data_IF_323857213836
#
_entry.id   IF_323857213836
#
_cell.length_a   1.000
_cell.length_b   1.000
_cell.length_c   1.000
_cell.angle_alpha   90.00
_cell.angle_beta   90.00
_cell.angle_gamma   90.00
#
_symmetry.space_group_name_H-M   'P 1'
#
loop_
_entity.id
_entity.type
_entity.pdbx_description
1 polymer ?
#
# COMPACT_ATOMS: atom_id res chain seq x y z
N UNK A 1 14.96 -7.26 1.58
CA UNK A 1 13.55 -7.53 1.23
C UNK A 1 13.14 -8.74 2.58
N UNK A 2 12.61 -8.76 3.57
CA UNK A 2 12.01 -10.41 3.95
C UNK A 2 10.88 -10.36 3.52
N UNK A 3 10.38 -11.38 3.00
CA UNK A 3 9.28 -11.03 2.45
C UNK A 3 8.05 -12.12 3.06
N UNK A 4 8.87 -13.29 3.50
CA UNK A 4 7.60 -13.46 4.59
C UNK A 4 7.19 -13.09 5.66
N UNK A 5 8.35 -12.48 6.33
CA UNK A 5 7.75 -11.03 7.52
C UNK A 5 6.83 -10.26 6.76
N UNK A 6 6.62 -9.87 6.04
CA UNK A 6 5.61 -9.10 5.11
C UNK A 6 4.30 -9.59 4.59
N UNK A 7 4.65 -10.79 4.38
CA UNK A 7 3.28 -11.93 4.13
C UNK A 7 2.38 -12.01 5.46
N UNK A 8 3.16 -12.52 6.28
CA UNK A 8 2.86 -12.48 7.90
C UNK A 8 1.93 -11.43 8.64
N UNK A 9 2.79 -10.26 8.24
CA UNK A 9 2.06 -8.69 8.68
C UNK A 9 0.91 -8.53 8.05
N UNK A 10 0.84 -8.63 6.20
CA UNK A 10 -0.33 -8.37 5.84
C UNK A 10 -1.56 -9.43 6.34
N UNK A 11 -1.18 -10.72 6.64
CA UNK A 11 -2.02 -11.91 6.82
C UNK A 11 -2.19 -11.14 8.63
N UNK A 12 -1.72 -11.19 9.59
CA UNK A 12 -2.02 -10.58 10.87
C UNK A 12 -2.73 -9.11 10.67
N UNK A 13 -3.06 -8.09 9.73
CA UNK A 13 -3.89 -7.08 9.57
C UNK A 13 -4.84 -7.45 8.73
N UNK A 14 -5.26 -8.21 8.44
CA UNK A 14 -6.48 -9.76 7.28
C UNK A 14 -7.71 -9.55 8.78
N UNK A 15 -7.27 -10.30 10.00
CA UNK A 15 -7.55 -11.01 10.60
C UNK A 15 -7.43 -9.76 12.18
N UNK A 16 -6.90 -9.02 12.45
CA UNK A 16 -7.01 -8.07 13.12
C UNK A 16 -8.43 -7.38 13.15
N UNK A 17 -8.73 -7.25 14.59
CA UNK A 17 -10.28 -6.08 14.15
C UNK A 17 -9.51 -4.46 14.29
N UNK A 18 -10.07 -3.75 13.11
CA UNK A 18 -9.91 -2.45 13.18
C UNK A 18 -10.16 -1.64 14.35
N UNK A 19 -9.25 -0.76 14.50
CA UNK A 19 -9.41 -0.13 15.86
C UNK A 19 -10.70 1.16 16.00
N UNK A 20 -10.62 2.00 16.96
CA UNK A 20 -11.96 2.64 17.31
C UNK A 20 -11.29 4.48 16.41
N UNK A 21 -10.51 4.25 16.97
CA UNK A 21 -9.18 5.77 16.72
C UNK A 21 -8.01 5.23 16.08
N UNK A 22 -7.56 6.53 15.40
CA UNK A 22 -6.22 6.77 15.17
C UNK A 22 -4.86 6.48 15.68
N UNK A 23 -3.91 5.47 15.24
CA UNK A 23 -2.76 5.49 15.97
C UNK A 23 -1.91 4.59 15.22
N UNK A 24 -0.57 4.68 16.10
CA UNK A 24 0.71 3.98 14.96
C UNK A 24 0.40 2.34 14.95
N UNK A 25 0.40 1.40 14.12
CA UNK A 25 0.04 0.49 14.29
C UNK A 25 1.87 -0.67 13.09
N UNK A 26 2.46 -1.21 13.57
CA UNK A 26 3.12 -2.16 13.49
C UNK A 26 3.92 -1.71 12.11
N UNK A 27 4.55 -0.33 12.03
CA UNK A 27 5.22 -0.08 10.60
C UNK A 27 4.90 1.20 10.29
N UNK A 28 3.33 1.38 9.88
CA UNK A 28 2.48 2.71 9.92
C UNK A 28 1.47 3.30 10.90
N UNK A 29 0.27 3.26 10.06
CA UNK A 29 -0.72 3.92 10.55
C UNK A 29 -2.10 3.06 10.54
N UNK A 30 -3.08 3.26 11.70
CA UNK A 30 -4.25 2.50 11.37
C UNK A 30 -5.11 3.55 12.01
N UNK A 31 -6.59 3.35 11.53
CA UNK A 31 -7.70 4.22 11.43
C UNK A 31 -8.94 3.53 11.59
N UNK A 32 -9.89 4.06 11.70
CA UNK A 32 -11.50 3.34 11.65
C UNK A 32 -11.26 2.78 10.44
N UNK A 33 -11.78 1.53 10.69
CA UNK A 33 -11.90 0.71 9.07
C UNK A 33 -10.69 0.44 8.07
N UNK A 34 -9.40 0.85 8.40
CA UNK A 34 -8.29 0.50 7.48
C UNK A 34 -6.87 0.17 8.54
N UNK A 35 -6.16 -0.32 7.98
CA UNK A 35 -4.41 -0.30 8.56
C UNK A 35 -3.61 -0.36 7.09
N UNK A 36 -2.48 1.07 7.65
CA UNK A 36 -1.60 1.25 6.59
C UNK A 36 -0.25 0.98 7.26
N UNK A 37 0.55 -0.12 6.51
CA UNK A 37 1.56 -0.77 7.10
C UNK A 37 2.80 -0.22 6.26
N UNK A 38 3.66 0.60 6.61
CA UNK A 38 5.17 0.55 5.73
C UNK A 38 5.98 -1.04 5.84
N UNK A 39 5.90 -1.48 4.77
CA UNK A 39 6.71 -2.66 4.61
C UNK A 39 7.68 -2.24 4.70
N UNK A 40 8.54 -1.40 3.67
CA UNK A 40 9.82 -1.13 3.61
C UNK A 40 9.53 0.81 3.42
N UNK A 41 10.99 1.49 3.72
CA UNK A 41 11.11 2.75 3.50
C UNK A 41 11.95 2.99 3.34
N UNK A 42 12.83 4.23 2.41
CA UNK A 42 13.88 4.41 1.75
C UNK A 42 14.24 4.92 3.23
N UNK A 43 15.81 5.74 3.13
CA UNK A 43 16.27 6.55 4.48
C UNK A 43 17.35 7.42 4.02
N UNK A 44 16.90 8.64 3.98
CA UNK A 44 17.93 9.65 3.32
C UNK A 44 17.73 10.19 2.01
N UNK A 45 16.61 9.69 1.29
CA UNK A 45 16.61 10.16 -0.16
C UNK A 45 15.94 11.30 -0.26
N UNK A 46 15.50 11.86 0.36
CA UNK A 46 14.50 13.34 0.54
C UNK A 46 16.25 14.33 0.36
N UNK A 47 15.62 14.96 -1.35
CA UNK A 47 16.69 15.82 -1.72
C UNK A 47 17.86 14.78 -2.01
N UNK A 48 18.09 13.62 -2.52
CA UNK A 48 19.09 13.21 -3.22
C UNK A 48 19.37 13.13 -4.61
N UNK A 49 20.13 12.76 -5.09
CA UNK A 49 20.44 12.68 -6.89
C UNK A 49 19.02 11.75 -7.18
N UNK A 50 18.65 12.34 -8.63
CA UNK A 50 17.21 11.78 -8.80
C UNK A 50 17.59 9.82 -9.30
N UNK A 51 19.10 10.01 -9.59
CA UNK A 51 19.53 8.47 -10.09
C UNK A 51 19.10 7.42 -9.05
N UNK A 52 19.90 7.85 -7.90
CA UNK A 52 19.85 6.67 -6.27
C UNK A 52 17.94 6.51 -5.98
N UNK A 53 17.04 7.93 -6.47
CA UNK A 53 16.35 7.87 -5.92
C UNK A 53 15.26 6.89 -7.02
N UNK A 54 15.71 6.42 -8.03
CA UNK A 54 15.32 5.67 -9.05
C UNK A 54 15.66 4.68 -9.04
N UNK A 55 16.62 4.21 -8.72
CA UNK A 55 17.22 2.47 -8.45
C UNK A 55 16.30 2.29 -6.89
N UNK A 56 16.14 2.95 -6.36
CA UNK A 56 15.63 2.54 -5.36
C UNK A 56 13.80 2.62 -5.65
N UNK A 57 13.08 2.89 -6.16
CA UNK A 57 11.62 2.77 -6.84
C UNK A 57 11.80 1.32 -7.26
N UNK A 58 12.61 1.29 -8.31
CA UNK A 58 13.02 -0.51 -9.32
C UNK A 58 12.82 -1.03 -8.03
N UNK A 59 13.95 -1.15 -7.14
CA UNK A 59 14.17 -2.12 -6.19
C UNK A 59 12.54 -2.77 -5.39
N UNK A 60 12.13 -1.30 -5.35
CA UNK A 60 10.87 -1.32 -4.24
C UNK A 60 9.66 -1.72 -5.52
N UNK A 61 9.65 -1.77 -6.40
CA UNK A 61 8.57 -2.23 -7.32
C UNK A 61 9.18 -3.57 -7.90
N UNK A 62 10.44 -4.23 -7.67
CA UNK A 62 10.91 -5.55 -8.01
C UNK A 62 10.47 -6.15 -6.79
N UNK A 63 10.44 -5.95 -5.32
CA UNK A 63 9.47 -5.96 -4.94
C UNK A 63 8.43 -6.53 -3.97
N UNK A 64 7.64 -5.29 -4.60
CA UNK A 64 6.01 -5.62 -4.72
C UNK A 64 5.93 -6.77 -5.78
N UNK A 65 6.26 -6.66 -6.44
CA UNK A 65 6.07 -8.16 -7.87
C UNK A 65 6.29 -9.66 -6.89
N UNK A 66 7.02 -9.28 -5.97
CA UNK A 66 7.78 -10.53 -5.16
C UNK A 66 6.60 -10.86 -4.52
N UNK A 67 5.81 -9.88 -3.27
CA UNK A 67 5.16 -10.08 -2.83
C UNK A 67 3.60 -9.87 -3.93
N UNK A 68 3.62 -9.80 -4.89
CA UNK A 68 1.93 -10.07 -6.03
C UNK A 68 2.23 -11.33 -6.33
N UNK A 69 3.18 -11.89 -6.24
CA UNK A 69 3.64 -13.48 -7.24
C UNK A 69 2.99 -14.25 -6.08
N UNK A 70 3.04 -14.27 -4.79
CA UNK A 70 2.71 -14.90 -3.22
C UNK A 70 1.68 -14.51 -2.83
N UNK A 71 0.65 -13.20 -3.24
CA UNK A 71 -0.45 -13.40 -3.08
C UNK A 71 -1.27 -13.45 -3.87
N UNK A 72 -1.11 -13.87 -5.14
CA UNK A 72 -1.56 -14.42 -6.37
C UNK A 72 -1.42 -15.53 -6.04
N UNK A 73 -0.82 -16.49 -5.46
CA UNK A 73 -0.94 -18.11 -5.52
C UNK A 73 -2.31 -18.07 -4.43
N UNK A 74 -2.21 -17.40 -3.44
CA UNK A 74 -3.53 -17.57 -2.76
C UNK A 74 -4.87 -16.83 -2.63
N UNK A 75 -4.76 -15.17 -3.39
CA UNK A 75 -6.29 -14.48 -3.85
C UNK A 75 -6.45 -14.31 -5.37
N UNK A 76 -5.57 -15.51 -6.05
CA UNK A 76 -5.84 -15.54 -7.59
C UNK A 76 -5.05 -14.25 -7.55
N UNK A 77 -4.53 -13.82 -9.46
CA UNK A 77 -4.15 -12.81 -10.08
C UNK A 77 -5.29 -11.73 -10.26
N UNK A 78 -4.96 -10.39 -10.44
CA UNK A 78 -5.26 -9.52 -10.52
C UNK A 78 -4.48 -8.57 -11.16
N UNK A 79 -5.57 -7.34 -11.98
CA UNK A 79 -4.97 -6.62 -12.87
C UNK A 79 -4.11 -5.60 -11.76
N UNK A 80 -3.38 -4.22 -12.38
CA UNK A 80 -2.77 -3.11 -11.58
C UNK A 80 -4.11 -2.62 -11.17
N UNK A 81 -4.36 -1.96 -10.33
CA UNK A 81 -5.24 -1.20 -9.78
C UNK A 81 -4.66 0.47 -9.84
N UNK A 82 -5.21 1.49 -11.26
CA UNK A 82 -4.90 2.33 -11.13
C UNK A 82 -5.00 3.67 -10.57
N UNK A 83 -4.42 3.86 -9.60
CA UNK A 83 -4.68 4.68 -9.14
C UNK A 83 -4.47 6.65 -9.29
N UNK A 84 -4.04 6.80 -10.51
CA UNK A 84 -4.09 8.20 -11.14
C UNK A 84 -5.48 8.25 -11.11
N UNK A 85 -6.50 7.55 -11.65
CA UNK A 85 -8.11 7.68 -12.09
C UNK A 85 -8.23 8.08 -10.70
N UNK A 86 -8.46 7.47 -9.47
CA UNK A 86 -8.73 7.58 -7.96
C UNK A 86 -8.48 9.06 -7.67
N UNK A 87 -7.34 9.15 -8.10
CA UNK A 87 -6.79 10.81 -7.33
C UNK A 87 -7.23 11.83 -8.46
N UNK A 88 -7.41 11.61 -9.51
CA UNK A 88 -7.44 12.61 -10.79
C UNK A 88 -9.83 12.73 -9.60
N UNK A 89 -10.29 12.08 -9.38
CA UNK A 89 -11.37 11.97 -8.51
C UNK A 89 -11.52 12.99 -7.28
N UNK A 90 -10.79 12.48 -6.39
CA UNK A 90 -10.44 13.56 -5.51
C UNK A 90 -10.52 14.86 -5.71
N UNK A 91 -10.42 15.49 -6.67
CA UNK A 91 -10.84 16.72 -6.82
C UNK A 91 -12.13 17.24 -7.18
N UNK A 92 -13.35 15.89 -7.47
CA UNK A 92 -14.41 16.30 -8.10
C UNK A 92 -15.12 15.38 -6.65
N UNK A 93 -15.11 14.43 -5.97
CA UNK A 93 -15.51 14.18 -5.12
C UNK A 93 -14.91 13.24 -4.16
N UNK A 94 -15.55 13.70 -2.67
CA UNK A 94 -15.25 12.90 -1.76
C UNK A 94 -14.69 10.97 -2.04
N UNK A 95 -13.38 10.77 -2.10
CA UNK A 95 -12.91 9.40 -2.32
C UNK A 95 -12.39 9.18 -0.75
N UNK A 96 -13.47 8.05 0.06
CA UNK A 96 -13.30 7.83 1.53
C UNK A 96 -11.23 7.05 1.19
N UNK A 97 -10.84 7.20 2.64
CA UNK A 97 -9.37 6.34 3.14
C UNK A 97 -10.43 5.21 3.15
N UNK A 98 -8.87 4.24 3.11
CA UNK A 98 -7.83 4.70 2.32
C UNK A 98 -6.63 5.24 1.25
N UNK A 99 -7.97 5.44 0.08
CA UNK A 99 -8.05 5.14 -1.03
C UNK A 99 -7.51 6.68 -1.49
N UNK A 100 -7.82 7.53 -0.61
CA UNK A 100 -7.77 8.52 -1.03
C UNK A 100 -6.19 9.42 -0.63
N UNK A 101 -5.58 8.52 0.51
CA UNK A 101 -4.82 9.10 1.05
C UNK A 101 -3.19 8.35 0.01
N UNK A 102 -3.81 6.79 -0.42
CA UNK A 102 -3.29 6.06 -1.42
C UNK A 102 -2.89 6.28 -2.55
N UNK A 103 -3.53 7.41 -2.93
CA UNK A 103 -3.38 7.69 -4.37
C UNK A 103 -3.28 8.96 -4.32
N UNK A 104 -3.11 9.61 -3.20
CA UNK A 104 -1.86 10.71 -3.27
C UNK A 104 -0.57 10.41 -3.43
N UNK A 105 -0.23 9.32 -2.91
CA UNK A 105 1.12 8.51 -2.65
C UNK A 105 1.43 7.95 -4.10
N UNK A 106 0.73 6.67 -4.68
CA UNK A 106 1.34 6.05 -5.14
C UNK A 106 0.81 5.95 -6.76
N UNK A 107 0.85 5.66 -7.95
CA UNK A 107 0.23 5.48 -9.16
C UNK A 107 -0.12 4.42 -9.22
N UNK A 108 -0.16 3.45 -8.85
CA UNK A 108 -0.21 1.66 -9.22
C UNK A 108 -0.50 1.01 -7.66
N UNK A 109 -1.25 0.31 -7.78
CA UNK A 109 -1.47 -0.93 -6.56
C UNK A 109 -2.16 -2.23 -7.08
N UNK A 110 -1.25 -3.22 -6.41
CA UNK A 110 -1.57 -4.50 -6.98
C UNK A 110 -2.92 -4.87 -5.69
N UNK A 111 -4.03 -5.07 -5.98
CA UNK A 111 -5.47 -5.39 -5.50
C UNK A 111 -5.58 -6.85 -5.08
N UNK A 112 -6.33 -7.11 -4.21
CA UNK A 112 -7.09 -8.56 -3.54
C UNK A 112 -8.06 -8.26 -2.78
N UNK A 113 -9.02 -8.84 -3.27
CA UNK A 113 -10.08 -8.99 -1.69
C UNK A 113 -9.84 -9.86 -0.95
N UNK A 114 -9.22 -9.79 0.00
CA UNK A 114 -9.05 -10.96 0.82
C UNK A 114 -10.51 -11.85 1.41
N UNK A 115 -10.37 -13.55 0.84
CA UNK A 115 -11.30 -14.18 0.74
C UNK A 115 -11.74 -14.65 2.29
N UNK A 116 -12.95 -14.38 2.40
CA UNK A 116 -13.22 -15.13 4.32
C UNK A 116 -13.04 -13.61 4.91
N UNK A 117 -12.69 -12.29 4.67
CA UNK A 117 -12.54 -11.80 5.66
C UNK A 117 -13.25 -10.27 4.81
N UNK A 118 -13.91 -10.28 4.01
CA UNK A 118 -14.91 -8.99 3.42
C UNK A 118 -13.72 -7.59 3.73
N UNK A 119 -12.27 -8.03 3.67
CA UNK A 119 -10.91 -7.13 3.46
C UNK A 119 -10.83 -6.65 2.36
N UNK A 120 -10.16 -5.62 1.73
CA UNK A 120 -9.34 -5.38 0.65
C UNK A 120 -7.72 -5.30 0.99
N UNK A 121 -6.90 -5.99 0.19
CA UNK A 121 -5.52 -5.83 0.22
C UNK A 121 -5.03 -4.94 -0.86
N UNK A 122 -4.30 -4.01 -1.09
CA UNK A 122 -3.96 -3.17 -1.49
C UNK A 122 -2.45 -2.98 -1.31
N UNK A 123 -1.07 -3.16 -2.18
CA UNK A 123 0.14 -3.38 -1.94
C UNK A 123 0.58 -2.25 -3.07
N UNK A 124 1.78 -1.31 -2.39
CA UNK A 124 1.74 -0.18 -3.43
C UNK A 124 3.17 0.64 -3.36
N UNK A 125 3.68 1.12 -4.48
CA UNK A 125 5.06 1.54 -4.42
C UNK A 125 4.70 3.49 -4.12
N UNK A 126 4.90 3.60 -2.90
CA UNK A 126 4.26 5.40 -2.89
C UNK A 126 6.06 6.28 -2.99
N UNK A 127 6.13 6.88 -4.10
CA UNK A 127 7.14 7.65 -4.80
C UNK A 127 6.72 9.22 -5.18
N UNK A 128 6.13 9.38 -5.14
CA UNK A 128 5.15 10.37 -6.39
C UNK A 128 5.25 11.51 -5.89
N UNK A 129 5.93 12.21 -4.27
CA UNK A 129 6.04 13.24 -3.74
C UNK A 129 7.89 12.81 -3.68
N UNK A 130 8.81 13.74 -4.67
CA UNK A 130 10.11 13.66 -4.42
C UNK A 130 10.45 14.05 -3.34
N UNK A 131 9.66 14.73 -2.07
CA UNK A 131 10.42 15.61 -0.90
C UNK A 131 10.33 14.49 -0.12
N UNK A 132 9.43 13.33 -0.36
CA UNK A 132 9.23 12.41 0.65
C UNK A 132 10.13 10.97 0.65
N UNK A 133 10.05 10.21 1.20
CA UNK A 133 11.06 9.11 0.94
C UNK A 133 10.31 8.18 0.38
N UNK A 134 10.89 7.09 -0.22
CA UNK A 134 9.74 5.98 -1.50
C UNK A 134 10.09 5.21 -0.07
N UNK A 135 8.84 4.84 -0.60
CA UNK A 135 7.88 3.82 0.60
C UNK A 135 7.29 2.38 -0.04
N UNK A 136 7.44 1.54 0.46
CA UNK A 136 6.78 -0.34 -0.02
C UNK A 136 5.70 0.31 0.88
N UNK A 137 4.24 0.11 0.60
CA UNK A 137 3.09 -0.01 1.80
C UNK A 137 1.87 -0.93 1.50
N UNK A 138 1.46 -1.29 2.52
CA UNK A 138 0.31 -2.35 2.33
C UNK A 138 -0.91 -2.02 3.07
N UNK A 139 -2.14 -1.80 2.38
CA UNK A 139 -3.22 -1.40 3.26
C UNK A 139 -4.20 -2.37 3.07
N UNK A 140 -5.26 -2.44 4.36
CA UNK A 140 -5.86 -3.60 4.70
C UNK A 140 -7.03 -2.91 4.90
N UNK A 141 -8.38 -2.88 4.25
CA UNK A 141 -9.59 -1.98 4.62
C UNK A 141 -10.73 -2.71 4.34
N UNK A 142 -11.94 -2.72 5.21
CA UNK A 142 -13.36 -2.79 4.55
C UNK A 142 -13.97 -2.15 3.47
N UNK A 143 -13.32 -0.73 3.24
CA UNK A 143 -13.78 -0.25 2.63
C UNK A 143 -13.66 -0.82 0.50
N UNK A 144 -14.35 -1.01 -0.01
CA UNK A 144 -14.10 -1.17 -1.91
C UNK A 144 -13.43 -0.29 -2.53
N UNK A 145 -12.49 -0.95 -3.38
CA UNK A 145 -11.83 0.18 -3.93
C UNK A 145 -13.28 1.21 -4.95
N UNK A 146 -13.03 2.20 -5.04
CA UNK A 146 -14.08 3.20 -5.43
C UNK A 146 -14.20 3.59 -7.11
#
# INVERSE_FOLDING_TARGET
MNIARHLALVDELCFRPFPAEHGPSGGGTAAPGHFTAVLESSRGLRGRDPGERAATVEQYEKDRDALYERFATRWGRTDPFNLQTVLLRTEREEIPEPWAGLSAGARVACLWEAEGTGRWVAVAVADRDQADEVRLLAVVTQEPPP
#
